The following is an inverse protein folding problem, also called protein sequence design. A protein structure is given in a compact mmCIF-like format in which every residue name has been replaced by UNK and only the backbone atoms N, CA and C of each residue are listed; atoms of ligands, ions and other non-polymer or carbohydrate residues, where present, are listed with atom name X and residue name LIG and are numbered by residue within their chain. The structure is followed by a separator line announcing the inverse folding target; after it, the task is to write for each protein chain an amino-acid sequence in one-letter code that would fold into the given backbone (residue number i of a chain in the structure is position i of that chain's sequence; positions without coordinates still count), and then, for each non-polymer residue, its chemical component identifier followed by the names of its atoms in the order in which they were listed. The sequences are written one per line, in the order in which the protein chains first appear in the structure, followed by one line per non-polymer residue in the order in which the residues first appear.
data_IF_667983771025
#
_entry.id   IF_667983771025
#
_cell.length_a   1.000
_cell.length_b   1.000
_cell.length_c   1.000
_cell.angle_alpha   90.00
_cell.angle_beta   90.00
_cell.angle_gamma   90.00
#
_symmetry.space_group_name_H-M   'P 1'
#
loop_
_entity.id
_entity.type
_entity.pdbx_description
1 polymer ?
#
# COMPACT_ATOMS: atom_id res chain seq x y z
N UNK A 1 25.33 3.79 15.24
CA UNK A 1 24.80 2.86 14.44
C UNK A 1 22.87 3.04 14.37
N UNK A 2 22.72 3.26 13.46
CA UNK A 2 21.15 2.48 13.28
C UNK A 2 20.46 1.59 13.65
N UNK A 3 19.70 1.11 13.92
CA UNK A 3 19.47 -0.59 14.62
C UNK A 3 18.58 -0.93 13.40
N UNK A 4 18.68 -2.18 12.94
CA UNK A 4 18.16 -3.56 11.66
C UNK A 4 16.92 -3.13 11.69
N UNK A 5 16.31 -2.72 13.31
CA UNK A 5 14.77 -3.01 13.65
C UNK A 5 14.25 -1.80 13.18
N UNK A 6 15.09 0.03 13.51
CA UNK A 6 14.87 0.80 12.41
C UNK A 6 14.84 1.12 10.96
N UNK A 7 15.52 0.44 10.62
CA UNK A 7 15.34 0.22 9.00
C UNK A 7 14.32 -0.66 8.50
N UNK A 8 14.17 -1.95 9.00
CA UNK A 8 12.76 -2.47 9.11
C UNK A 8 11.56 -1.67 8.99
N UNK A 9 11.34 -0.96 9.91
CA UNK A 9 10.69 -0.50 10.70
C UNK A 9 10.18 0.53 9.41
N UNK A 10 11.36 1.21 8.86
CA UNK A 10 11.23 2.30 7.76
C UNK A 10 10.49 1.54 6.32
N UNK A 11 11.14 0.71 6.25
CA UNK A 11 10.64 0.01 4.84
C UNK A 11 9.35 -0.70 4.81
N UNK A 12 8.47 -1.31 6.01
CA UNK A 12 7.33 -1.92 6.05
C UNK A 12 6.41 -0.51 6.17
N UNK A 13 6.94 0.14 7.20
CA UNK A 13 5.82 1.57 7.48
C UNK A 13 4.49 1.93 6.67
N UNK A 14 4.75 1.93 5.17
CA UNK A 14 3.63 2.66 4.13
C UNK A 14 2.51 1.31 4.41
N UNK A 15 3.42 0.23 4.26
CA UNK A 15 2.10 -1.16 4.54
C UNK A 15 1.26 -1.24 5.74
N UNK A 16 2.22 -0.85 6.40
CA UNK A 16 1.51 -1.03 8.23
C UNK A 16 0.49 0.36 8.38
N UNK A 17 0.62 1.47 7.50
CA UNK A 17 -0.37 2.56 7.36
C UNK A 17 -1.61 2.12 7.09
N UNK A 18 -1.37 1.22 5.65
CA UNK A 18 -2.73 0.82 4.95
C UNK A 18 -3.25 -0.24 5.60
N UNK A 19 -2.65 -1.39 5.92
CA UNK A 19 -3.24 -2.12 7.06
C UNK A 19 -3.81 -1.59 8.07
N UNK A 20 -3.21 -0.93 8.69
CA UNK A 20 -4.55 0.29 9.43
C UNK A 20 -5.50 0.58 8.82
N UNK A 21 -5.42 1.54 8.10
CA UNK A 21 -6.64 2.87 7.49
C UNK A 21 -7.53 1.46 6.56
N UNK A 22 -7.35 0.01 6.27
CA UNK A 22 -7.81 -0.92 6.13
C UNK A 22 -8.42 -1.34 6.77
N UNK A 23 -8.59 -1.77 8.19
CA UNK A 23 -8.63 -3.09 8.55
C UNK A 23 -8.14 -3.91 8.60
N UNK A 24 -6.83 -4.28 8.01
CA UNK A 24 -6.50 -5.47 7.62
C UNK A 24 -6.10 -6.14 8.70
N UNK A 25 -5.91 -7.26 9.50
CA UNK A 25 -5.41 -7.88 10.76
C UNK A 25 -3.85 -8.63 10.39
N UNK A 26 -2.73 -7.31 10.67
CA UNK A 26 -1.10 -7.90 10.41
C UNK A 26 -0.81 -7.56 12.10
N UNK A 27 0.73 -7.87 11.77
CA UNK A 27 1.52 -7.96 13.26
C UNK A 27 2.44 -7.18 12.63
N UNK A 28 2.87 -5.66 13.28
CA UNK A 28 4.07 -5.22 13.19
C UNK A 28 5.52 -5.30 12.47
N UNK A 29 5.69 -7.11 13.81
CA UNK A 29 6.74 -7.66 13.23
C UNK A 29 6.57 -9.07 12.16
N UNK A 30 5.76 -8.87 11.34
CA UNK A 30 5.46 -9.37 10.27
C UNK A 30 6.80 -9.05 9.10
N UNK A 31 7.12 -10.16 8.55
CA UNK A 31 7.96 -9.76 6.95
C UNK A 31 6.81 -8.93 6.80
N UNK A 32 8.25 -8.17 5.53
CA UNK A 32 7.39 -7.30 4.43
C UNK A 32 7.07 -8.08 3.11
N UNK A 33 7.25 -8.99 2.78
CA UNK A 33 6.94 -10.04 1.74
C UNK A 33 5.19 -10.57 2.35
N UNK A 34 4.92 -11.14 3.88
CA UNK A 34 3.88 -11.42 4.60
C UNK A 34 2.47 -10.53 4.39
N UNK A 35 3.23 -8.79 4.87
CA UNK A 35 2.70 -7.86 4.79
C UNK A 35 1.94 -7.47 3.48
N UNK A 36 2.80 -7.24 2.39
CA UNK A 36 2.14 -7.30 0.90
C UNK A 36 1.78 -7.75 0.85
N UNK A 37 1.67 -9.47 0.80
CA UNK A 37 0.92 -10.47 0.43
C UNK A 37 -0.71 -10.21 0.98
N UNK A 38 -1.26 -9.88 2.48
CA UNK A 38 -1.62 -8.96 3.11
C UNK A 38 -2.87 -8.29 2.13
N UNK A 39 -1.91 -7.55 2.28
CA UNK A 39 -2.76 -6.09 1.79
C UNK A 39 -3.16 -6.31 0.03
N UNK A 40 -2.64 -7.36 -0.61
CA UNK A 40 -2.90 -7.73 -2.13
C UNK A 40 -4.10 -8.36 -2.17
N UNK A 41 -4.16 -9.47 -0.78
CA UNK A 41 -5.11 -10.54 -0.88
C UNK A 41 -6.43 -9.58 -0.64
N UNK A 42 -6.52 -8.69 0.48
CA UNK A 42 -7.47 -8.15 0.60
C UNK A 42 -8.40 -7.02 -0.51
N UNK A 43 -6.94 -6.29 -1.29
CA UNK A 43 -7.17 -5.66 -2.76
C UNK A 43 -7.91 -6.48 -3.93
N UNK A 44 -7.59 -8.01 -3.51
CA UNK A 44 -7.84 -8.61 -4.59
C UNK A 44 -9.31 -9.11 -4.63
N UNK A 45 -9.73 -9.55 -3.17
CA UNK A 45 -11.57 -9.35 -2.84
C UNK A 45 -11.87 -8.50 -2.92
N UNK A 46 -11.59 -7.14 -2.66
CA UNK A 46 -11.93 -5.88 -3.29
C UNK A 46 -12.26 -5.65 -4.25
N UNK A 47 -11.76 -5.48 -5.37
CA UNK A 47 -12.14 -5.69 -6.78
C UNK A 47 -12.51 -6.73 -7.77
N UNK A 48 -12.66 -7.69 -6.69
CA UNK A 48 -14.07 -8.81 -7.62
C UNK A 48 -15.01 -8.99 -7.13
N UNK A 49 -15.05 -8.32 -5.55
CA UNK A 49 -16.34 -8.42 -4.81
C UNK A 49 -17.30 -6.79 -4.91
N UNK A 50 -16.57 -5.46 -4.65
CA UNK A 50 -17.08 -4.38 -4.54
C UNK A 50 -16.03 -3.51 -5.42
N UNK A 51 -16.68 -3.02 -6.28
CA UNK A 51 -16.07 -1.96 -7.15
C UNK A 51 -15.72 -0.46 -6.25
N UNK A 52 -17.22 0.11 -6.02
CA UNK A 52 -17.74 1.17 -4.95
C UNK A 52 -16.21 1.19 -3.41
N UNK A 53 -16.18 0.02 -2.91
CA UNK A 53 -15.08 0.22 -1.56
C UNK A 53 -13.88 0.13 -2.54
N UNK A 54 -13.43 0.04 -3.64
CA UNK A 54 -12.09 -0.52 -4.07
C UNK A 54 -11.71 1.16 -4.44
N UNK A 55 -12.94 2.34 -5.02
CA UNK A 55 -13.20 3.52 -5.26
C UNK A 55 -12.73 4.41 -4.33
N UNK A 56 -13.59 3.92 -3.14
CA UNK A 56 -13.50 4.47 -2.07
C UNK A 56 -12.12 4.68 -1.11
N UNK A 57 -11.69 3.50 -1.36
CA UNK A 57 -10.06 3.46 -0.89
C UNK A 57 -8.97 4.04 -1.91
N UNK A 58 -9.21 4.30 -3.08
CA UNK A 58 -8.72 5.18 -4.09
C UNK A 58 -8.30 6.61 -3.70
N UNK A 59 -10.02 6.82 -3.55
CA UNK A 59 -9.61 8.11 -2.74
C UNK A 59 -9.09 8.65 -1.76
N UNK A 60 -9.05 7.83 -0.65
CA UNK A 60 -8.67 7.76 0.82
C UNK A 60 -7.09 7.73 0.55
N UNK A 61 -6.79 6.92 -0.43
CA UNK A 61 -4.85 6.76 -0.35
C UNK A 61 -4.61 7.82 -1.55
N UNK A 62 -5.62 8.53 -2.12
CA UNK A 62 -5.06 9.76 -3.30
C UNK A 62 -4.51 9.09 -4.54
N UNK A 63 -4.76 8.47 -4.60
CA UNK A 63 -4.59 7.54 -6.22
C UNK A 63 -5.20 7.63 -7.09
N UNK A 64 -5.37 7.84 -8.34
CA UNK A 64 -6.06 8.63 -9.51
C UNK A 64 -7.02 6.56 -10.06
N UNK A 65 -7.52 6.51 -10.57
CA UNK A 65 -8.01 4.99 -11.23
C UNK A 65 -7.37 5.29 -12.01
N UNK A 66 -7.12 6.40 -12.81
CA UNK A 66 -6.56 6.45 -14.58
C UNK A 66 -5.05 5.44 -14.42
N UNK A 67 -4.24 6.35 -13.27
CA UNK A 67 -3.27 4.84 -12.50
C UNK A 67 -2.95 3.96 -12.71
N UNK A 68 -4.23 3.27 -11.90
CA UNK A 68 -4.62 1.88 -11.60
C UNK A 68 -5.13 1.50 -13.24
N UNK A 69 -6.18 1.88 -13.81
CA UNK A 69 -6.30 1.60 -14.93
C UNK A 69 -4.96 1.09 -15.57
N UNK A 70 -4.08 1.94 -15.94
CA UNK A 70 -2.78 2.02 -16.81
C UNK A 70 -1.74 0.61 -16.26
N UNK A 71 -1.77 0.82 -15.35
CA UNK A 71 -0.38 0.11 -14.16
C UNK A 71 -1.48 -1.48 -14.58
N UNK A 72 -2.32 -2.40 -14.52
CA UNK A 72 -3.26 -3.50 -14.18
C UNK A 72 -3.13 -3.98 -16.31
N UNK A 73 -3.00 -2.62 -17.23
CA UNK A 73 -3.21 -2.79 -18.61
C UNK A 73 -1.18 -3.57 -18.69
N UNK A 74 -0.39 -2.26 -18.19
CA UNK A 74 0.48 -2.82 -18.11
C UNK A 74 1.22 -4.09 -17.40
N UNK A 75 1.03 -4.62 -16.74
CA UNK A 75 1.20 -5.49 -15.65
C UNK A 75 0.22 -6.89 -15.73
N UNK A 76 0.21 -7.46 -16.51
CA UNK A 76 -0.72 -8.75 -17.28
C UNK A 76 -0.16 -9.80 -16.61
N UNK A 77 1.44 -9.91 -16.00
CA UNK A 77 1.70 -11.42 -15.57
C UNK A 77 1.59 -11.16 -13.67
N UNK A 78 0.38 -10.35 -13.45
CA UNK A 78 0.86 -10.06 -11.98
C UNK A 78 -0.37 -10.11 -11.89
N UNK A 79 -1.34 -10.42 -10.30
CA UNK A 79 -2.25 -10.24 -10.33
C UNK A 79 -3.10 -8.86 -9.16
N UNK A 80 -4.61 -8.47 -10.10
CA UNK A 80 -5.19 -7.02 -9.33
C UNK A 80 -4.61 -6.49 -8.62
N UNK A 81 -4.79 -7.50 -7.45
CA UNK A 81 -4.88 -7.19 -5.82
C UNK A 81 -3.10 -6.68 -6.36
N UNK A 82 -2.02 -7.23 -6.28
CA UNK A 82 -0.65 -7.30 -6.14
C UNK A 82 -0.12 -5.73 -6.67
N UNK A 83 -1.10 -5.84 -7.77
CA UNK A 83 -0.58 -4.07 -8.81
C UNK A 83 -0.84 -2.86 -8.15
N UNK A 84 -2.23 -3.15 -7.95
CA UNK A 84 -2.71 -2.15 -6.69
C UNK A 84 -2.48 -2.07 -5.10
N UNK A 85 -1.87 -2.96 -4.62
CA UNK A 85 -1.11 -2.96 -3.80
C UNK A 85 0.31 -2.12 -3.26
N UNK A 86 0.97 -2.50 -5.19
CA UNK A 86 2.14 -1.63 -5.19
C UNK A 86 2.30 -0.12 -5.36
N UNK A 87 1.34 0.23 -6.28
CA UNK A 87 0.45 1.39 -6.29
C UNK A 87 0.21 2.46 -4.69
N UNK A 88 -0.66 1.70 -4.39
CA UNK A 88 -0.79 2.43 -2.53
C UNK A 88 0.27 2.50 -1.98
N UNK A 89 1.12 1.51 -1.55
CA UNK A 89 2.75 1.41 -0.71
C UNK A 89 3.35 2.20 -1.40
N UNK A 90 3.19 2.86 -2.76
CA UNK A 90 4.46 3.81 -3.40
C UNK A 90 3.64 5.58 -2.88
N UNK A 91 2.60 5.75 -2.79
CA UNK A 91 1.71 6.28 -2.53
C UNK A 91 1.64 7.34 -0.90
N UNK A 92 1.50 6.29 -0.59
CA UNK A 92 1.95 6.29 1.31
C UNK A 92 3.70 6.72 1.11
N UNK A 93 4.25 5.94 0.52
CA UNK A 93 5.89 6.26 0.89
C UNK A 93 6.35 7.73 0.66
N UNK A 94 5.74 7.82 -0.75
CA UNK A 94 5.88 9.37 -0.81
C UNK A 94 5.37 10.60 0.14
N UNK A 95 3.77 10.13 0.80
CA UNK A 95 3.43 10.82 1.64
C UNK A 95 4.73 10.97 2.47
N UNK A 96 4.74 9.82 3.33
CA UNK A 96 6.26 9.97 4.18
C UNK A 96 7.24 10.59 3.81
N UNK A 97 7.76 10.27 3.01
CA UNK A 97 9.02 11.52 2.60
C UNK A 97 8.53 12.53 2.41
N UNK A 98 7.77 13.22 1.75
CA UNK A 98 6.94 14.70 1.72
C UNK A 98 6.86 15.21 3.22
N UNK A 99 6.34 14.52 4.14
CA UNK A 99 6.16 15.22 5.41
C UNK A 99 7.15 15.06 6.43
N UNK A 100 8.38 13.94 5.99
CA UNK A 100 9.88 14.57 6.50
C UNK A 100 10.38 15.74 6.09
N UNK A 101 10.62 16.24 4.94
CA UNK A 101 10.74 17.07 3.94
C UNK A 101 10.53 18.12 4.51
N UNK A 102 8.96 18.13 4.83
CA UNK A 102 8.65 19.98 5.44
C UNK A 102 8.73 19.71 6.92
N UNK A 103 8.52 19.16 7.76
CA UNK A 103 8.96 18.77 9.28
C UNK A 103 10.54 19.46 10.03
N UNK A 104 11.21 19.59 9.03
CA UNK A 104 12.68 20.25 9.26
C UNK A 104 12.76 21.68 8.64
N UNK A 105 11.42 22.30 8.28
CA UNK A 105 11.16 23.83 8.16
C UNK A 105 10.30 24.44 8.87
#
# INVERSE_FOLDING_TARGET
MENLADLKMETNQPILLLADKLDIPVKQNDTEEKLFFALAEYLEQVIQTDFNKLLGILYRVDVAEEKVRQALAENKNQSSGQVIATLLIEREQEKIKTRALYRNK
#
